data_IF_145807080819
#
_entry.id   IF_145807080819
#
_cell.length_a   1.000
_cell.length_b   1.000
_cell.length_c   1.000
_cell.angle_alpha   90.00
_cell.angle_beta   90.00
_cell.angle_gamma   90.00
#
_symmetry.space_group_name_H-M   'P 1'
#
loop_
_entity.id
_entity.type
_entity.pdbx_description
1 polymer ?
#
# COMPACT_ATOMS: atom_id res chain seq x y z
N UNK A 1 21.01 -59.85 -70.21
CA UNK A 1 22.96 -59.74 -69.88
C UNK A 1 23.55 -58.07 -70.32
N UNK A 2 24.14 -57.22 -69.16
CA UNK A 2 24.91 -56.25 -69.39
C UNK A 2 24.98 -56.00 -68.18
N UNK A 3 25.92 -55.74 -67.51
CA UNK A 3 26.82 -55.29 -66.25
C UNK A 3 26.95 -53.98 -66.68
N UNK A 4 26.69 -52.63 -65.85
CA UNK A 4 27.51 -51.37 -65.60
C UNK A 4 27.72 -51.19 -64.23
N UNK A 5 28.92 -51.15 -63.54
CA UNK A 5 28.95 -50.44 -61.92
C UNK A 5 29.70 -49.15 -62.67
N UNK A 6 30.19 -48.23 -61.47
CA UNK A 6 29.54 -48.08 -60.44
C UNK A 6 29.86 -46.33 -60.20
N UNK A 7 29.09 -45.95 -59.19
CA UNK A 7 30.06 -44.23 -58.33
C UNK A 7 29.42 -44.08 -57.06
N UNK A 8 30.25 -44.24 -56.55
CA UNK A 8 30.28 -42.93 -55.00
C UNK A 8 29.17 -42.20 -55.05
N UNK A 9 28.09 -41.76 -53.97
CA UNK A 9 28.00 -41.01 -53.43
C UNK A 9 27.86 -40.72 -51.89
N UNK A 10 28.84 -40.27 -51.42
CA UNK A 10 28.83 -39.72 -49.67
C UNK A 10 28.31 -38.07 -50.10
N UNK A 11 26.80 -38.24 -49.50
CA UNK A 11 26.41 -36.97 -48.72
C UNK A 11 25.68 -37.06 -47.87
N UNK A 12 25.78 -36.78 -46.57
CA UNK A 12 25.55 -35.69 -45.60
C UNK A 12 24.17 -35.70 -44.95
N UNK A 13 23.56 -35.93 -44.18
CA UNK A 13 22.36 -36.18 -43.32
C UNK A 13 22.29 -34.95 -43.09
N UNK A 14 21.61 -33.58 -43.55
CA UNK A 14 21.36 -32.33 -42.88
C UNK A 14 20.57 -32.58 -41.92
N UNK A 15 20.71 -32.46 -40.80
CA UNK A 15 19.93 -31.98 -39.65
C UNK A 15 19.47 -30.52 -39.64
N UNK A 16 18.15 -30.72 -40.03
CA UNK A 16 16.88 -28.83 -39.84
C UNK A 16 16.78 -28.89 -38.42
N UNK A 17 17.93 -28.16 -37.66
CA UNK A 17 17.91 -27.52 -36.28
C UNK A 17 16.36 -26.23 -36.74
N UNK A 18 14.88 -26.91 -36.57
CA UNK A 18 14.22 -25.90 -36.18
C UNK A 18 14.28 -25.07 -34.90
N UNK A 19 14.59 -23.56 -35.83
CA UNK A 19 14.78 -22.59 -34.65
C UNK A 19 12.82 -22.41 -33.68
N UNK A 20 12.85 -23.06 -32.90
CA UNK A 20 11.56 -22.51 -32.28
C UNK A 20 12.21 -21.28 -31.76
N UNK A 21 11.61 -20.17 -31.78
CA UNK A 21 11.39 -19.03 -31.19
C UNK A 21 10.84 -19.19 -29.94
N UNK A 22 10.94 -19.25 -29.02
CA UNK A 22 9.88 -19.39 -27.88
C UNK A 22 10.08 -18.14 -27.72
N UNK A 23 8.45 -17.23 -28.10
CA UNK A 23 8.28 -15.61 -27.30
C UNK A 23 8.24 -16.45 -25.65
N UNK A 24 9.22 -16.08 -24.83
CA UNK A 24 9.06 -15.67 -23.65
C UNK A 24 8.30 -14.90 -23.29
N UNK A 25 6.85 -14.75 -23.43
CA UNK A 25 6.14 -13.84 -22.72
C UNK A 25 6.88 -13.39 -21.25
N UNK A 26 7.36 -12.20 -21.46
CA UNK A 26 7.26 -11.38 -19.67
C UNK A 26 5.92 -11.65 -19.41
N UNK A 27 6.02 -12.59 -18.09
CA UNK A 27 5.20 -12.22 -17.26
C UNK A 27 4.85 -11.32 -16.70
N UNK A 28 3.17 -10.67 -17.60
CA UNK A 28 3.05 -9.02 -17.12
C UNK A 28 3.18 -8.90 -15.97
N UNK A 29 4.06 -7.88 -15.43
CA UNK A 29 3.74 -7.07 -14.05
C UNK A 29 2.21 -6.42 -14.05
N UNK A 30 1.60 -7.00 -12.72
CA UNK A 30 0.25 -6.53 -12.58
C UNK A 30 0.65 -5.62 -11.91
N UNK A 31 0.57 -4.23 -12.33
CA UNK A 31 0.87 -2.98 -12.23
C UNK A 31 -0.56 -2.48 -12.82
N UNK A 32 -1.31 -1.39 -12.17
CA UNK A 32 -1.70 -0.45 -13.49
C UNK A 32 -1.06 0.83 -12.68
N UNK A 33 -0.49 1.77 -14.03
CA UNK A 33 0.02 3.17 -13.82
C UNK A 33 -0.85 4.30 -15.03
N UNK A 34 -0.64 5.31 -14.40
CA UNK A 34 -0.96 6.34 -15.14
C UNK A 34 0.28 7.76 -14.70
N UNK A 35 0.24 8.66 -16.10
CA UNK A 35 1.08 9.65 -15.86
C UNK A 35 0.51 10.89 -16.60
N UNK A 36 0.52 11.78 -15.73
CA UNK A 36 -0.79 13.24 -16.12
C UNK A 36 0.67 14.26 -16.43
N UNK A 37 0.42 15.26 -17.55
CA UNK A 37 1.01 16.35 -17.29
C UNK A 37 -0.03 16.98 -16.67
N UNK A 38 0.63 18.08 -15.46
CA UNK A 38 -0.10 18.34 -14.37
C UNK A 38 -1.28 19.63 -14.25
N UNK A 39 -0.54 20.46 -15.45
CA UNK A 39 -0.94 21.71 -15.88
C UNK A 39 -1.96 21.74 -17.11
N UNK A 40 -1.87 20.75 -17.82
CA UNK A 40 -2.94 20.67 -18.96
C UNK A 40 -3.80 19.64 -18.66
N UNK A 41 -3.65 18.24 -17.89
CA UNK A 41 -4.57 17.79 -17.46
C UNK A 41 -4.51 16.65 -18.44
N UNK A 42 -3.44 16.47 -19.70
CA UNK A 42 -3.59 15.69 -20.33
C UNK A 42 -2.64 13.70 -20.00
N UNK A 43 -3.01 12.78 -20.51
CA UNK A 43 -2.16 11.75 -20.08
C UNK A 43 -1.11 11.91 -21.27
N UNK A 44 -0.01 11.47 -20.61
CA UNK A 44 1.29 11.58 -21.40
C UNK A 44 1.92 9.83 -21.06
N UNK A 45 0.84 8.79 -20.84
CA UNK A 45 0.84 7.26 -20.85
C UNK A 45 0.31 6.69 -19.60
N UNK A 46 -0.29 5.52 -20.08
CA UNK A 46 -0.95 4.52 -19.18
C UNK A 46 -0.73 2.97 -19.40
N UNK A 47 -1.27 2.48 -18.14
CA UNK A 47 -0.89 0.83 -18.69
C UNK A 47 -2.14 0.37 -17.34
N UNK A 48 -3.28 0.16 -18.25
CA UNK A 48 -4.29 -0.85 -17.11
C UNK A 48 -4.91 0.35 -16.20
N UNK A 49 -4.68 1.20 -16.21
CA UNK A 49 -5.24 2.51 -15.51
C UNK A 49 -6.66 2.50 -15.10
N UNK A 50 -7.63 2.00 -15.56
CA UNK A 50 -8.54 1.78 -15.50
C UNK A 50 -9.54 0.12 -14.63
N UNK A 51 -8.12 -0.28 -13.68
CA UNK A 51 -8.56 -1.70 -13.67
C UNK A 51 -8.73 -1.14 -12.05
N UNK A 52 -10.05 -1.82 -11.42
CA UNK A 52 -10.09 -1.64 -10.14
C UNK A 52 -9.44 -2.23 -9.15
N UNK A 53 -8.80 -1.47 -8.14
CA UNK A 53 -7.42 -2.14 -6.89
C UNK A 53 -7.79 -1.28 -5.64
N UNK A 54 -7.29 -2.38 -4.47
CA UNK A 54 -7.67 -1.45 -3.38
C UNK A 54 -6.93 -0.48 -2.90
N UNK A 55 -7.55 1.00 -2.67
CA UNK A 55 -6.30 2.26 -2.25
C UNK A 55 -5.69 2.27 -1.40
N UNK A 56 -5.86 0.98 -0.71
CA UNK A 56 -4.76 1.25 0.55
C UNK A 56 -4.80 2.68 1.55
N UNK A 57 -3.55 3.29 2.08
CA UNK A 57 -3.66 4.78 2.67
C UNK A 57 -3.63 5.61 1.56
N UNK A 58 -3.45 5.45 0.12
CA UNK A 58 -4.08 6.39 -0.72
C UNK A 58 -5.78 7.22 -0.65
N UNK A 59 -6.22 6.59 0.09
CA UNK A 59 -7.92 7.01 0.35
C UNK A 59 -7.60 8.11 1.50
N UNK A 60 -6.30 8.10 2.23
CA UNK A 60 -6.12 9.88 3.35
C UNK A 60 -6.10 10.73 2.31
N UNK A 61 -5.28 10.77 0.90
CA UNK A 61 -5.57 11.83 0.16
C UNK A 61 -7.25 12.59 0.04
N UNK A 62 -8.24 11.58 -0.46
CA UNK A 62 -9.32 12.05 -0.51
C UNK A 62 -9.82 12.58 1.51
N UNK A 63 -8.97 11.71 2.11
CA UNK A 63 -9.47 12.78 4.05
C UNK A 63 -8.65 14.30 3.97
N UNK A 64 -7.67 13.92 3.40
CA UNK A 64 -6.67 15.42 3.42
C UNK A 64 -7.62 16.45 2.61
N UNK A 65 -8.12 16.12 1.34
CA UNK A 65 -9.00 16.59 0.35
C UNK A 65 -10.11 17.64 0.90
N UNK A 66 -10.80 16.56 2.01
CA UNK A 66 -11.98 17.30 2.60
C UNK A 66 -12.11 18.29 4.08
N UNK A 67 -10.50 17.53 4.43
CA UNK A 67 -9.66 18.47 5.62
C UNK A 67 -9.61 19.79 5.14
N UNK A 68 -9.00 19.99 3.56
CA UNK A 68 -8.38 21.17 3.33
C UNK A 68 -9.47 21.99 3.04
N UNK A 69 -10.60 21.34 1.95
CA UNK A 69 -11.94 22.07 2.36
C UNK A 69 -12.61 22.73 3.27
N UNK A 70 -12.59 21.73 4.44
CA UNK A 70 -13.40 22.39 5.46
C UNK A 70 -12.37 23.65 6.06
N UNK A 71 -10.96 23.71 5.44
CA UNK A 71 -9.84 24.70 6.04
C UNK A 71 -10.34 26.27 5.35
N UNK A 72 -10.64 25.74 4.07
CA UNK A 72 -11.03 26.61 3.23
C UNK A 72 -12.19 27.64 3.20
N UNK A 73 -13.38 26.63 3.38
CA UNK A 73 -14.45 27.23 4.13
C UNK A 73 -15.13 27.51 5.08
N UNK A 74 -13.87 27.63 6.16
CA UNK A 74 -13.92 28.06 7.93
C UNK A 74 -14.64 27.34 8.69
N UNK A 75 -15.05 25.67 8.30
CA UNK A 75 -15.97 24.66 8.78
C UNK A 75 -15.15 23.87 9.58
N UNK A 76 -13.79 23.81 9.29
CA UNK A 76 -12.59 23.75 9.92
C UNK A 76 -11.31 24.34 10.42
N UNK A 77 -10.63 24.45 11.51
CA UNK A 77 -9.65 25.66 11.61
C UNK A 77 -8.51 24.84 11.70
N UNK A 78 -7.26 25.06 11.90
CA UNK A 78 -6.44 24.40 12.58
C UNK A 78 -6.10 23.87 13.89
N UNK A 79 -6.59 24.90 14.60
CA UNK A 79 -6.25 24.79 16.37
C UNK A 79 -7.72 23.50 16.70
N UNK A 80 -8.69 23.53 15.86
CA UNK A 80 -9.90 22.65 16.47
C UNK A 80 -9.45 21.64 17.12
N UNK A 81 -9.71 21.03 18.50
CA UNK A 81 -9.34 20.31 19.21
C UNK A 81 -10.64 19.20 18.69
N UNK A 82 -10.46 17.94 18.18
CA UNK A 82 -10.84 16.38 17.92
C UNK A 82 -10.38 15.62 18.75
N UNK A 83 -11.71 15.43 19.77
CA UNK A 83 -11.69 14.49 20.26
C UNK A 83 -11.16 13.11 19.91
N UNK A 84 -10.20 12.03 20.59
CA UNK A 84 -10.08 10.77 20.24
C UNK A 84 -11.10 9.54 20.70
N UNK A 85 -11.77 9.06 19.59
CA UNK A 85 -13.00 7.83 20.58
C UNK A 85 -11.84 6.51 20.66
N UNK A 86 -12.88 5.56 21.21
CA UNK A 86 -11.99 4.39 21.01
C UNK A 86 -12.21 3.47 20.08
N UNK A 87 -12.90 3.86 18.72
CA UNK A 87 -12.60 3.45 17.40
C UNK A 87 -11.15 3.55 16.81
N UNK A 88 -11.10 5.28 17.26
CA UNK A 88 -9.90 5.31 16.26
C UNK A 88 -8.28 5.02 17.10
N UNK A 89 -8.87 5.12 18.33
CA UNK A 89 -7.45 4.38 18.98
C UNK A 89 -7.04 3.27 18.63
N UNK A 90 -8.23 2.59 18.06
CA UNK A 90 -7.92 0.76 17.89
C UNK A 90 -7.38 0.49 16.68
N UNK A 91 -7.43 1.40 15.48
CA UNK A 91 -7.30 1.28 14.34
C UNK A 91 -5.95 1.25 13.81
N UNK A 92 -5.10 -0.50 13.68
CA UNK A 92 -3.66 -0.98 13.58
C UNK A 92 -3.20 -0.11 12.77
N UNK A 93 -1.58 -0.15 13.28
CA UNK A 93 -0.20 -0.01 12.66
C UNK A 93 -0.67 1.76 12.02
N UNK A 94 0.54 2.31 11.91
CA UNK A 94 0.94 3.60 10.85
C UNK A 94 0.02 4.57 12.22
N UNK A 95 0.33 4.72 12.96
CA UNK A 95 -0.17 5.77 14.02
C UNK A 95 0.38 6.59 14.71
N UNK A 96 -0.41 7.31 15.70
CA UNK A 96 0.25 8.73 16.27
C UNK A 96 -0.21 7.71 17.44
N UNK A 97 -0.50 6.84 18.26
CA UNK A 97 -0.66 6.47 18.59
C UNK A 97 -1.43 7.01 19.91
N UNK A 98 -2.56 7.59 19.89
CA UNK A 98 -4.00 8.50 20.38
C UNK A 98 -4.55 7.36 21.50
N UNK A 99 -4.74 8.41 22.44
CA UNK A 99 -5.42 7.46 23.56
C UNK A 99 -6.97 7.98 23.63
N UNK A 100 -7.81 6.78 23.80
CA UNK A 100 -9.43 7.38 23.72
C UNK A 100 -9.54 8.35 24.94
N UNK A 101 -10.26 9.16 24.78
CA UNK A 101 -10.74 10.73 25.73
C UNK A 101 -9.50 11.45 25.51
N UNK A 102 -8.64 11.42 25.08
CA UNK A 102 -7.79 12.66 24.57
C UNK A 102 -8.11 13.43 23.40
N UNK A 103 -7.58 14.44 22.80
CA UNK A 103 -7.64 15.69 21.98
C UNK A 103 -6.48 15.69 20.81
N UNK A 104 -6.37 15.87 19.51
CA UNK A 104 -5.54 16.05 18.87
C UNK A 104 -6.26 17.09 17.55
N UNK A 105 -5.12 18.31 17.69
CA UNK A 105 -5.10 19.23 16.97
C UNK A 105 -6.13 18.78 15.24
N UNK A 106 -6.35 19.49 14.81
CA UNK A 106 -6.80 19.88 12.83
C UNK A 106 -5.53 19.33 12.39
N UNK A 107 -4.30 19.93 12.98
CA UNK A 107 -2.87 20.22 12.41
C UNK A 107 -2.17 19.06 12.26
N UNK A 108 -2.13 18.84 13.90
CA UNK A 108 -1.46 17.25 14.21
C UNK A 108 -1.94 16.48 13.71
N UNK A 109 -3.23 16.10 13.23
CA UNK A 109 -4.02 15.45 12.43
C UNK A 109 -3.50 15.31 10.98
N UNK A 110 -3.97 16.32 9.90
CA UNK A 110 -2.77 16.60 8.97
C UNK A 110 -1.55 16.04 8.24
N UNK A 111 -0.63 16.39 9.62
CA UNK A 111 0.48 16.41 9.54
C UNK A 111 1.06 14.59 9.11
N UNK A 112 0.33 14.29 10.97
CA UNK A 112 -0.04 12.96 11.10
C UNK A 112 -0.62 11.85 9.61
N UNK A 113 -1.40 12.09 9.08
CA UNK A 113 -1.94 11.59 7.88
C UNK A 113 -0.79 11.50 6.76
N UNK A 114 -0.24 13.12 6.45
CA UNK A 114 0.67 13.25 5.50
C UNK A 114 2.17 12.40 5.87
N UNK A 115 2.60 12.52 6.70
CA UNK A 115 4.02 12.11 7.20
C UNK A 115 4.22 10.70 7.05
N UNK A 116 3.42 10.06 8.24
CA UNK A 116 3.61 8.64 8.93
C UNK A 116 2.08 7.95 8.46
N UNK A 117 1.48 8.29 7.66
CA UNK A 117 0.13 7.88 7.61
C UNK A 117 -0.94 6.83 8.26
N UNK A 118 -0.65 8.34 9.41
CA UNK A 118 -1.54 7.89 10.86
C UNK A 118 -2.73 7.38 10.35
N UNK A 119 -3.22 5.92 10.84
CA UNK A 119 -5.08 5.96 10.86
C UNK A 119 -5.94 6.31 12.00
N UNK A 120 -5.54 5.89 13.21
CA UNK A 120 -6.03 6.74 14.00
C UNK A 120 -6.49 8.46 13.72
N UNK A 121 -5.39 9.00 13.52
CA UNK A 121 -5.48 10.28 12.96
C UNK A 121 -6.64 10.48 11.44
N UNK A 122 -6.72 9.41 10.98
CA UNK A 122 -7.83 9.75 9.58
C UNK A 122 -9.17 9.46 10.21
N UNK A 123 -9.28 8.20 11.31
CA UNK A 123 -10.56 8.18 12.11
C UNK A 123 -11.16 9.38 12.55
N UNK A 124 -9.86 9.89 13.41
CA UNK A 124 -10.54 11.18 14.19
C UNK A 124 -10.84 12.06 13.02
N UNK A 125 -10.60 12.52 11.81
CA UNK A 125 -10.82 13.38 11.26
C UNK A 125 -11.94 12.94 10.36
N UNK A 126 -12.61 11.57 9.98
CA UNK A 126 -13.64 11.65 9.27
C UNK A 126 -14.56 11.40 10.38
N UNK A 127 -14.60 11.02 11.59
CA UNK A 127 -15.67 10.94 12.95
C UNK A 127 -15.65 12.52 13.23
N UNK A 128 -14.88 13.58 13.30
CA UNK A 128 -14.90 14.50 13.45
C UNK A 128 -15.97 15.76 12.32
N UNK A 129 -15.54 14.87 11.07
CA UNK A 129 -16.29 15.72 9.91
C UNK A 129 -17.95 15.23 9.78
N UNK A 130 -17.99 14.08 9.98
CA UNK A 130 -19.20 13.29 9.42
C UNK A 130 -19.91 12.46 10.65
N UNK A 131 -19.42 12.59 11.91
CA UNK A 131 -19.76 11.91 13.00
C UNK A 131 -19.75 10.13 13.33
N UNK A 132 -19.47 9.79 12.41
CA UNK A 132 -18.94 8.50 12.01
C UNK A 132 -18.12 7.87 10.81
N UNK A 133 -17.26 6.89 10.63
CA UNK A 133 -16.57 6.68 9.69
C UNK A 133 -17.53 6.26 8.41
N UNK A 134 -18.20 5.83 8.81
CA UNK A 134 -19.37 5.25 7.76
C UNK A 134 -19.97 6.23 6.98
N UNK A 135 -20.46 7.29 7.85
CA UNK A 135 -21.00 9.22 6.94
C UNK A 135 -19.50 9.65 6.46
N UNK A 136 -18.33 9.21 6.92
CA UNK A 136 -17.42 9.66 6.18
C UNK A 136 -16.98 9.41 4.62
N UNK A 137 -17.46 8.10 4.92
CA UNK A 137 -16.58 7.33 3.61
C UNK A 137 -17.96 7.61 2.53
N UNK A 138 -19.41 7.64 3.01
CA UNK A 138 -20.13 8.14 2.05
C UNK A 138 -19.86 9.62 1.41
N UNK A 139 -19.31 10.40 2.22
CA UNK A 139 -18.95 11.98 1.93
C UNK A 139 -17.88 11.35 0.92
N UNK A 140 -16.74 11.07 1.49
CA UNK A 140 -15.25 10.77 0.23
C UNK A 140 -15.82 10.14 -1.08
N UNK A 141 -16.87 9.12 -1.10
CA UNK A 141 -17.33 9.03 -2.23
C UNK A 141 -17.89 9.94 -2.97
N UNK A 142 -18.73 10.83 -2.03
CA UNK A 142 -19.47 12.00 -2.95
C UNK A 142 -18.44 12.53 -3.71
N UNK A 143 -17.81 13.29 -2.73
CA UNK A 143 -16.72 14.53 -3.52
C UNK A 143 -15.84 13.48 -4.50
N UNK A 144 -15.47 12.30 -4.68
CA UNK A 144 -14.35 11.35 -5.55
C UNK A 144 -15.49 11.50 -7.03
N UNK A 145 -16.87 11.29 -6.87
CA UNK A 145 -17.53 11.28 -8.43
C UNK A 145 -17.99 12.90 -8.41
N UNK A 146 -17.97 14.08 -7.89
CA UNK A 146 -17.98 15.73 -8.10
C UNK A 146 -16.74 15.71 -8.36
N UNK A 147 -15.68 15.46 -8.19
CA UNK A 147 -13.92 15.99 -8.55
C UNK A 147 -13.98 15.11 -9.83
N UNK A 148 -14.33 14.03 -10.42
CA UNK A 148 -14.17 13.47 -11.63
C UNK A 148 -13.59 11.51 -11.23
N UNK A 149 -13.74 10.76 -10.19
CA UNK A 149 -13.32 10.01 -10.19
C UNK A 149 -14.21 8.91 -10.32
N UNK A 150 -14.86 8.49 -11.10
CA UNK A 150 -15.92 7.97 -11.15
C UNK A 150 -16.09 6.42 -10.91
N UNK A 151 -14.79 6.08 -10.99
CA UNK A 151 -14.44 4.41 -10.42
C UNK A 151 -13.93 3.67 -8.99
N UNK A 152 -14.17 4.90 -8.13
CA UNK A 152 -13.97 5.28 -6.72
C UNK A 152 -14.91 4.79 -5.63
N UNK A 153 -14.90 4.06 -4.95
CA UNK A 153 -15.91 3.50 -3.84
C UNK A 153 -14.65 4.17 -2.39
N UNK A 154 -15.08 4.69 -1.26
CA UNK A 154 -14.67 5.07 -0.03
C UNK A 154 -16.05 4.25 0.57
N UNK A 155 -15.15 3.26 1.71
CA UNK A 155 -15.93 2.91 3.18
C UNK A 155 -15.60 3.86 4.42
N UNK A 156 -14.29 3.85 4.64
CA UNK A 156 -13.42 4.93 5.50
C UNK A 156 -12.74 5.93 5.45
N UNK A 157 -12.14 6.39 6.47
CA UNK A 157 -10.80 7.04 5.87
C UNK A 157 -9.11 7.13 6.00
N UNK A 158 -9.49 5.31 6.25
CA UNK A 158 -7.81 5.56 6.19
C UNK A 158 -7.61 4.10 4.88
N UNK A 159 -8.33 3.83 4.53
CA UNK A 159 -8.34 2.64 3.44
C UNK A 159 -7.90 1.56 3.96
N UNK A 160 -8.03 1.11 5.27
CA UNK A 160 -8.13 -0.36 5.75
C UNK A 160 -9.58 -0.51 5.12
N UNK A 161 -9.37 -2.59 4.78
CA UNK A 161 -9.66 -3.01 3.70
C UNK A 161 -10.33 -4.54 4.56
N UNK A 162 -9.95 -5.02 6.22
CA UNK A 162 -10.13 -5.93 6.98
C UNK A 162 -11.42 -6.37 6.93
N UNK A 163 -12.36 -5.29 6.90
CA UNK A 163 -13.77 -5.10 7.35
C UNK A 163 -14.26 -4.99 6.33
N UNK A 164 -13.67 -4.43 5.58
CA UNK A 164 -14.66 -4.00 4.32
C UNK A 164 -14.09 -3.59 3.15
N UNK A 165 -14.26 -4.08 1.78
CA UNK A 165 -13.98 -3.40 0.24
C UNK A 165 -13.96 -1.90 -0.14
N UNK A 166 -13.02 -1.18 -0.10
CA UNK A 166 -12.75 -0.12 -1.29
C UNK A 166 -12.02 -0.15 -2.17
N UNK A 167 -12.69 0.71 -3.65
CA UNK A 167 -11.81 0.60 -4.81
C UNK A 167 -11.06 1.52 -5.76
N UNK A 168 -10.78 1.97 -6.07
CA UNK A 168 -10.43 3.14 -7.10
C UNK A 168 -9.25 2.31 -8.30
N UNK A 169 -9.40 3.04 -9.14
CA UNK A 169 -8.32 3.17 -10.13
C UNK A 169 -7.28 4.07 -10.21
N UNK A 170 -6.06 3.89 -11.01
CA UNK A 170 -4.82 4.65 -11.21
C UNK A 170 -5.49 5.76 -11.65
N UNK A 171 -6.23 5.81 -12.76
CA UNK A 171 -6.97 7.36 -13.07
C UNK A 171 -7.71 8.50 -12.29
N UNK A 172 -8.31 7.47 -11.51
CA UNK A 172 -8.86 8.28 -10.15
C UNK A 172 -7.94 8.92 -9.50
N UNK A 173 -6.91 8.37 -9.02
CA UNK A 173 -6.01 8.57 -8.10
C UNK A 173 -5.25 9.83 -8.57
N UNK A 174 -4.60 9.82 -9.72
CA UNK A 174 -4.40 10.93 -10.60
C UNK A 174 -4.85 11.82 -10.49
N UNK A 175 -6.33 11.51 -11.03
CA UNK A 175 -7.12 12.96 -10.68
C UNK A 175 -7.70 13.90 -9.68
N UNK A 176 -7.30 12.91 -8.44
CA UNK A 176 -7.29 13.07 -6.92
C UNK A 176 -5.82 13.80 -6.85
N UNK A 177 -5.17 13.61 -7.07
CA UNK A 177 -3.50 13.98 -6.73
C UNK A 177 -3.68 15.80 -7.68
N UNK A 178 -3.92 15.60 -8.64
CA UNK A 178 -4.29 16.85 -9.31
C UNK A 178 -4.99 17.86 -8.60
N UNK A 179 -6.34 17.03 -8.24
CA UNK A 179 -7.12 18.13 -7.82
C UNK A 179 -6.81 18.42 -6.68
N UNK A 180 -6.01 17.92 -5.47
CA UNK A 180 -5.19 18.46 -4.46
C UNK A 180 -4.14 20.00 -4.47
N UNK A 181 -3.44 19.22 -5.50
CA UNK A 181 -2.61 20.67 -6.26
C UNK A 181 -3.26 22.36 -6.52
N UNK A 182 -4.53 21.45 -7.17
CA UNK A 182 -5.16 22.89 -8.28
C UNK A 182 -5.80 23.63 -7.03
N UNK A 183 -6.53 22.40 -6.16
CA UNK A 183 -7.80 23.13 -5.46
C UNK A 183 -7.66 23.83 -4.17
N UNK A 184 -5.99 23.09 -3.51
CA UNK A 184 -5.45 23.75 -2.30
C UNK A 184 -4.25 23.81 -2.34
N UNK A 185 -2.97 24.29 -3.41
CA UNK A 185 -1.87 24.60 -3.62
C UNK A 185 -1.17 25.15 -2.26
N UNK A 186 -1.84 25.83 -0.94
CA UNK A 186 -0.69 26.03 -0.09
C UNK A 186 -1.07 25.03 0.38
N UNK A 187 -1.77 24.32 1.07
CA UNK A 187 -2.07 23.03 1.98
C UNK A 187 -1.80 21.70 1.34
N UNK A 188 -1.13 21.98 -0.27
CA UNK A 188 -0.26 20.31 -0.93
C UNK A 188 1.14 20.64 -0.88
N UNK A 189 1.54 21.79 -0.31
CA UNK A 189 2.94 21.89 -0.45
C UNK A 189 3.39 21.49 1.20
N UNK A 190 1.99 20.92 2.24
CA UNK A 190 2.58 19.93 3.70
C UNK A 190 3.25 18.60 3.07
N UNK A 191 2.38 17.81 1.95
CA UNK A 191 2.98 16.61 1.54
C UNK A 191 4.55 16.89 0.97
N UNK A 192 5.25 18.05 0.85
CA UNK A 192 6.74 17.53 0.55
C UNK A 192 7.54 17.49 2.07
N UNK A 193 6.74 18.03 3.40
CA UNK A 193 7.57 17.53 4.49
C UNK A 193 7.80 16.46 4.74
N UNK A 194 9.01 16.01 5.06
CA UNK A 194 9.90 14.93 5.30
C UNK A 194 9.82 14.46 6.66
N UNK A 195 9.67 15.40 7.69
CA UNK A 195 8.95 14.77 9.49
C UNK A 195 8.25 16.10 9.50
N UNK A 196 7.98 16.17 10.94
CA UNK A 196 6.99 16.92 12.21
C UNK A 196 7.36 15.96 13.40
N UNK A 197 6.97 17.36 14.26
CA UNK A 197 6.98 17.25 15.91
C UNK A 197 5.92 16.97 16.27
N UNK A 198 5.44 15.46 17.13
CA UNK A 198 4.35 15.52 17.26
C UNK A 198 4.53 14.94 18.88
N UNK A 199 4.14 15.81 19.91
CA UNK A 199 4.38 15.85 21.27
C UNK A 199 5.48 15.25 21.69
N UNK A 200 6.56 16.32 21.11
CA UNK A 200 8.29 16.58 21.36
C UNK A 200 8.50 15.24 20.55
N UNK A 201 8.59 14.53 19.51
CA UNK A 201 8.57 13.89 19.30
C UNK A 201 8.80 13.45 17.39
N UNK A 202 9.75 13.70 17.08
CA UNK A 202 10.19 14.02 15.28
C UNK A 202 9.80 12.63 15.06
N UNK A 203 9.10 12.91 13.97
CA UNK A 203 8.17 11.74 13.16
C UNK A 203 8.96 11.97 11.60
N UNK A 204 9.25 10.84 11.37
CA UNK A 204 9.74 10.87 9.88
C UNK A 204 9.07 10.83 8.79
N UNK A 205 8.94 10.57 7.38
CA UNK A 205 8.10 10.33 6.41
C UNK A 205 8.58 8.99 5.70
N UNK A 206 8.10 8.77 5.27
CA UNK A 206 8.13 7.02 4.59
C UNK A 206 8.31 7.01 3.01
N UNK A 207 8.12 8.12 2.51
CA UNK A 207 7.77 8.25 1.27
C UNK A 207 9.13 8.17 0.28
N UNK A 208 9.95 7.38 0.51
CA UNK A 208 11.20 7.20 -0.49
C UNK A 208 11.63 7.58 -1.26
N UNK A 209 11.27 7.70 -1.86
CA UNK A 209 10.69 8.54 -3.75
C UNK A 209 11.31 9.90 -3.47
N UNK A 210 10.45 10.73 -2.68
CA UNK A 210 11.43 12.41 -2.31
C UNK A 210 12.53 12.05 -1.65
N UNK A 211 13.02 11.12 -1.34
CA UNK A 211 14.69 11.21 -0.83
C UNK A 211 15.49 10.78 -1.79
N UNK A 212 14.80 10.27 -3.10
CA UNK A 212 15.41 9.50 -4.18
C UNK A 212 15.71 9.70 -5.56
N UNK A 213 14.68 10.58 -5.30
CA UNK A 213 14.54 11.51 -6.71
C UNK A 213 14.24 12.51 -7.15
N UNK A 214 14.92 13.74 -7.71
CA UNK A 214 15.05 14.82 -7.62
C UNK A 214 14.16 15.64 -8.35
N UNK A 215 13.22 16.98 -7.49
CA UNK A 215 11.64 17.09 -8.51
C UNK A 215 10.65 16.57 -7.62
N UNK A 216 10.49 15.44 -6.95
CA UNK A 216 9.61 15.14 -6.17
C UNK A 216 8.90 16.01 -4.97
N UNK A 217 7.99 16.46 -5.01
CA UNK A 217 7.27 17.17 -4.27
C UNK A 217 5.92 16.51 -3.37
N UNK A 218 5.82 15.21 -3.76
CA UNK A 218 4.49 14.73 -2.87
C UNK A 218 4.35 13.26 -3.42
N UNK A 219 3.36 12.01 -3.66
CA UNK A 219 2.11 12.72 -2.21
C UNK A 219 1.92 11.66 -1.57
N UNK A 220 1.74 10.34 -1.87
CA UNK A 220 1.15 9.53 -0.78
C UNK A 220 1.94 8.10 -1.37
N UNK A 221 2.32 6.95 -0.15
CA UNK A 221 2.18 5.79 -0.25
C UNK A 221 1.00 5.10 -0.08
N UNK A 222 0.99 3.96 -0.15
CA UNK A 222 0.15 2.70 0.09
C UNK A 222 0.29 1.81 0.02
N UNK A 223 0.05 0.66 0.97
CA UNK A 223 0.50 -0.52 0.80
C UNK A 223 -1.12 -1.49 1.86
N UNK A 224 -1.27 -2.55 1.25
CA UNK A 224 -2.13 -3.57 2.20
C UNK A 224 -1.73 -4.52 1.09
N UNK A 225 -1.77 -5.73 2.40
CA UNK A 225 -1.70 -7.24 1.65
C UNK A 225 -2.75 -7.61 0.06
N UNK A 226 -3.88 -7.25 0.06
CA UNK A 226 -5.06 -7.33 -1.12
C UNK A 226 -4.23 -5.66 -2.07
N UNK A 227 -3.36 -4.84 -1.80
CA UNK A 227 -3.74 -3.87 -2.62
C UNK A 227 -1.84 -3.99 -3.40
N UNK A 228 -1.19 -4.54 -2.35
CA UNK A 228 0.38 -4.65 -3.31
C UNK A 228 0.82 -3.10 -2.61
N UNK A 229 1.98 -2.36 -3.34
CA UNK A 229 2.65 -1.54 -3.37
C UNK A 229 2.37 -0.67 -4.34
N UNK A 230 1.71 0.51 -3.83
CA UNK A 230 0.82 1.51 -4.35
C UNK A 230 1.82 3.12 -3.79
N UNK A 231 1.72 4.13 -5.13
CA UNK A 231 2.22 5.09 -4.59
C UNK A 231 1.76 6.26 -5.83
N UNK A 232 0.75 7.50 -5.66
CA UNK A 232 0.61 8.79 -6.35
C UNK A 232 2.03 9.79 -5.95
N UNK A 233 3.03 9.92 -6.90
CA UNK A 233 3.86 11.00 -7.14
C UNK A 233 3.14 12.21 -7.89
N UNK A 234 4.44 13.46 -7.28
CA UNK A 234 3.90 14.81 -8.18
C UNK A 234 5.36 15.01 -8.08
N UNK A 235 6.29 15.56 -9.48
CA UNK A 235 7.03 16.14 -10.04
C UNK A 235 7.36 17.26 -10.34
N UNK A 236 8.02 18.25 -10.68
CA UNK A 236 8.77 18.98 -11.32
C UNK A 236 9.71 18.90 -12.28
N UNK A 237 10.27 18.40 -13.29
CA UNK A 237 11.22 17.83 -14.16
C UNK A 237 11.22 19.43 -15.53
N UNK A 238 12.59 19.83 -15.65
CA UNK A 238 12.45 21.19 -16.73
C UNK A 238 10.84 21.23 -17.23
N UNK A 239 10.90 22.28 -16.01
CA UNK A 239 9.32 22.84 -15.64
C UNK A 239 8.13 22.00 -15.96
N UNK A 240 8.00 20.61 -16.54
CA UNK A 240 7.57 20.07 -16.44
C UNK A 240 6.54 19.61 -15.14
N UNK A 241 5.36 19.43 -14.62
CA UNK A 241 4.27 19.57 -13.82
C UNK A 241 3.83 18.24 -13.90
N UNK A 242 4.27 16.91 -13.12
CA UNK A 242 4.04 15.38 -13.47
C UNK A 242 3.16 15.05 -12.30
N UNK A 243 2.25 14.36 -12.43
CA UNK A 243 1.30 13.02 -11.79
C UNK A 243 1.39 12.11 -11.84
N UNK A 244 1.74 11.26 -11.25
CA UNK A 244 2.13 10.03 -12.12
C UNK A 244 1.68 8.40 -10.48
N UNK A 245 1.30 7.86 -10.97
CA UNK A 245 0.54 6.76 -10.34
C UNK A 245 0.74 5.19 -10.61
N UNK A 246 1.39 4.41 -9.41
CA UNK A 246 1.71 3.40 -9.67
C UNK A 246 0.46 2.37 -8.82
N UNK A 247 0.25 1.18 -8.90
CA UNK A 247 -0.60 0.40 -8.19
C UNK A 247 -0.43 -0.81 -8.53
N UNK A 248 -0.42 -1.76 -7.22
CA UNK A 248 -0.02 -3.22 -7.53
C UNK A 248 1.02 -3.73 -7.12
N UNK A 249 2.39 -2.96 -7.19
CA UNK A 249 3.47 -3.24 -7.59
C UNK A 249 3.95 -4.53 -6.13
N UNK A 250 4.82 -5.34 -6.42
CA UNK A 250 4.61 -6.38 -5.60
C UNK A 250 5.78 -6.51 -4.59
N UNK A 251 6.56 -4.97 -4.40
CA UNK A 251 7.80 -4.22 -3.38
C UNK A 251 7.57 -3.09 -3.49
N UNK A 252 8.21 -2.36 -2.47
CA UNK A 252 7.96 -1.00 -2.14
C UNK A 252 9.46 -0.66 -3.01
N UNK A 253 10.13 -1.81 -3.52
CA UNK A 253 11.69 -1.16 -4.33
C UNK A 253 10.92 -0.85 -6.14
N UNK A 254 10.57 -2.44 -6.13
CA UNK A 254 9.67 -2.44 -7.25
C UNK A 254 8.61 -0.85 -7.62
N UNK A 255 8.10 -0.40 -7.12
CA UNK A 255 7.00 0.62 -6.86
C UNK A 255 7.91 1.72 -7.37
N UNK A 256 9.38 2.10 -6.56
CA UNK A 256 9.83 2.96 -6.48
C UNK A 256 10.57 3.03 -7.92
N UNK A 257 10.74 2.25 -8.00
CA UNK A 257 12.21 1.99 -9.41
C UNK A 257 11.10 2.40 -10.47
N UNK A 258 9.81 1.61 -10.44
CA UNK A 258 8.62 2.25 -11.77
C UNK A 258 8.11 3.36 -12.32
N UNK A 259 8.03 3.94 -10.74
CA UNK A 259 7.65 5.49 -10.80
C UNK A 259 8.70 6.05 -11.00
N UNK A 260 9.73 6.29 -10.71
CA UNK A 260 10.84 6.80 -11.02
C UNK A 260 11.48 6.74 -12.90
N UNK A 261 11.28 5.86 -13.44
CA UNK A 261 11.32 5.43 -14.82
C UNK A 261 10.02 5.97 -15.38
N UNK A 262 9.06 5.83 -14.55
CA UNK A 262 8.02 6.69 -15.80
C UNK A 262 7.97 8.65 -15.71
N UNK A 263 8.60 8.54 -14.44
CA UNK A 263 8.54 10.42 -14.51
C UNK A 263 9.98 10.68 -15.10
N UNK A 264 10.97 10.13 -14.88
CA UNK A 264 11.97 10.48 -16.10
C UNK A 264 11.67 10.03 -17.36
N UNK A 265 11.27 9.07 -17.93
CA UNK A 265 10.39 8.76 -19.16
C UNK A 265 9.72 10.47 -19.51
N UNK A 266 8.69 10.77 -19.10
CA UNK A 266 7.51 12.14 -19.48
C UNK A 266 7.88 12.75 -18.98
N UNK A 267 9.31 13.51 -18.16
CA UNK A 267 9.61 14.41 -17.55
C UNK A 267 10.55 14.97 -18.44
N UNK A 268 11.75 14.42 -19.30
CA UNK A 268 13.00 14.26 -19.75
C UNK A 268 12.78 14.34 -21.56
N UNK A 269 11.91 13.37 -21.81
CA UNK A 269 11.77 13.25 -23.45
C UNK A 269 10.14 13.89 -23.52
N UNK A 270 10.13 15.07 -24.20
CA UNK A 270 9.42 15.54 -24.86
C UNK A 270 8.23 14.55 -25.87
N UNK A 271 7.60 14.08 -25.02
CA UNK A 271 6.75 13.05 -25.34
C UNK A 271 5.20 14.20 -25.92
N UNK A 272 5.57 13.25 -27.30
CA UNK A 272 4.05 13.11 -27.99
C UNK A 272 2.94 12.95 -27.38
N UNK A 273 2.08 13.60 -26.52
CA UNK A 273 1.18 13.06 -25.49
C UNK A 273 -0.01 12.62 -26.49
N UNK A 274 -0.43 11.21 -26.52
CA UNK A 274 -1.65 10.54 -26.76
C UNK A 274 -3.07 11.66 -26.32
N UNK A 275 -3.54 12.40 -27.05
CA UNK A 275 -4.24 13.21 -27.55
C UNK A 275 -5.51 13.36 -26.54
N UNK A 276 -5.66 12.27 -25.15
CA UNK A 276 -7.10 12.13 -24.69
C UNK A 276 -7.15 13.11 -23.35
N UNK A 277 -7.35 14.19 -23.25
CA UNK A 277 -7.83 15.04 -21.89
C UNK A 277 -8.90 13.87 -20.91
N UNK A 278 -8.26 14.75 -19.97
CA UNK A 278 -9.43 14.19 -18.89
C UNK A 278 -10.35 15.50 -18.45
N UNK A 279 -11.50 15.51 -18.73
CA UNK A 279 -12.16 16.17 -18.44
C UNK A 279 -12.46 16.64 -16.92
N UNK A 280 -11.60 17.94 -15.82
CA UNK A 280 -11.70 18.04 -14.51
C UNK A 280 -12.68 18.72 -14.30
N UNK A 281 -13.46 18.46 -13.51
CA UNK A 281 -14.58 19.72 -13.33
C UNK A 281 -14.04 20.65 -11.97
N UNK A 282 -14.37 21.56 -12.21
CA UNK A 282 -14.09 22.13 -11.14
C UNK A 282 -15.23 22.25 -9.64
N UNK A 283 -14.83 21.70 -8.77
CA UNK A 283 -15.56 21.45 -7.42
C UNK A 283 -16.49 22.38 -7.42
N UNK A 284 -18.07 22.14 -7.59
CA UNK A 284 -19.13 23.12 -6.18
C UNK A 284 -19.00 23.18 -5.00
N UNK A 285 -18.88 24.10 -4.49
CA UNK A 285 -19.03 24.38 -2.92
C UNK A 285 -19.83 23.28 -2.80
N UNK A 286 -19.74 22.48 -2.11
CA UNK A 286 -20.83 21.40 -0.90
C UNK A 286 -21.35 22.33 0.07
N UNK A 287 -22.45 22.66 -0.22
CA UNK A 287 -23.50 23.53 0.70
C UNK A 287 -22.97 23.45 1.87
N UNK A 288 -22.74 24.89 2.80
CA UNK A 288 -22.06 24.37 4.27
C UNK A 288 -22.69 23.18 5.46
N UNK A 289 -22.26 22.43 5.13
CA UNK A 289 -22.83 21.03 6.33
C UNK A 289 -21.80 21.69 7.50
N UNK A 290 -22.92 22.26 8.53
CA UNK A 290 -22.64 22.27 9.66
C UNK A 290 -22.26 21.08 10.00
N UNK A 291 -20.70 20.65 10.69
CA UNK A 291 -19.98 19.73 11.27
C UNK A 291 -21.33 19.37 12.88
N UNK A 292 -21.66 18.32 12.40
CA UNK A 292 -22.82 17.96 13.49
C UNK A 292 -22.32 17.82 14.90
N UNK A 293 -23.36 18.00 15.71
CA UNK A 293 -23.32 18.37 16.94
C UNK A 293 -21.99 16.62 17.39
N UNK A 294 -21.06 17.13 18.17
CA UNK A 294 -20.12 16.14 18.64
C UNK A 294 -21.32 14.93 18.78
N UNK A 295 -21.02 13.23 18.79
CA UNK A 295 -21.68 12.61 19.11
C UNK A 295 -20.64 11.91 20.54
N UNK A 296 -21.45 11.70 21.63
CA UNK A 296 -21.08 11.06 22.49
C UNK A 296 -20.43 10.45 22.50
N UNK A 297 -19.30 9.89 22.87
CA UNK A 297 -17.95 8.59 22.55
C UNK A 297 -18.94 7.59 23.43
N UNK A 298 -19.73 6.65 22.91
CA UNK A 298 -19.91 5.39 23.05
C UNK A 298 -21.30 4.76 22.27
N UNK A 299 -20.61 3.56 21.09
CA UNK A 299 -21.52 2.95 20.36
C UNK A 299 -21.07 2.63 18.99
N UNK A 300 -19.80 1.65 19.52
CA UNK A 300 -19.44 0.61 18.08
C UNK A 300 -18.35 0.19 18.77
N UNK A 301 -17.95 -0.54 20.13
CA UNK A 301 -16.63 -0.93 20.58
C UNK A 301 -16.97 -2.88 20.29
N UNK A 302 -17.58 -3.37 19.86
CA UNK A 302 -17.26 -4.58 19.79
C UNK A 302 -17.74 -4.88 18.07
N UNK A 303 -16.09 -5.25 17.60
CA UNK A 303 -16.09 -6.45 16.97
C UNK A 303 -14.27 -6.43 16.53
N UNK A 304 -13.99 -6.72 16.83
CA UNK A 304 -12.31 -5.94 16.96
C UNK A 304 -11.72 -7.78 16.87
N UNK A 305 -11.64 -8.42 15.74
CA UNK A 305 -10.34 -9.22 15.23
C UNK A 305 -9.16 -8.50 14.56
N UNK A 306 -7.83 -8.34 15.65
CA UNK A 306 -6.99 -7.85 15.22
C UNK A 306 -6.13 -8.43 14.86
N UNK A 307 -6.60 -9.62 13.49
CA UNK A 307 -5.34 -10.83 13.32
C UNK A 307 -4.88 -10.30 11.72
N UNK A 308 -5.52 -9.76 11.13
CA UNK A 308 -4.99 -9.06 9.99
C UNK A 308 -4.54 -7.93 9.54
N UNK A 309 -2.68 -8.20 8.74
CA UNK A 309 -1.82 -7.37 8.43
C UNK A 309 -2.41 -6.76 7.57
N UNK A 310 -3.12 -5.32 7.45
CA UNK A 310 -3.58 -4.71 6.63
C UNK A 310 -2.84 -3.09 5.88
N UNK A 311 -1.85 -2.80 6.52
CA UNK A 311 -1.00 -2.00 5.88
C UNK A 311 0.16 -1.14 6.55
N UNK A 312 1.22 -0.92 5.71
CA UNK A 312 2.63 -0.81 6.44
C UNK A 312 3.67 -0.39 4.29
N UNK A 313 4.30 1.16 4.55
CA UNK A 313 4.69 1.42 3.48
C UNK A 313 5.89 0.59 2.64
N UNK A 314 6.60 -0.75 3.68
CA UNK A 314 8.15 -1.39 3.23
C UNK A 314 9.30 -1.12 3.27
N UNK A 315 9.07 0.52 4.69
CA UNK A 315 10.72 0.92 4.62
C UNK A 315 11.57 0.21 5.62
N UNK A 316 12.47 -0.25 4.61
CA UNK A 316 13.64 -1.15 5.28
C UNK A 316 13.48 -1.74 6.53
N UNK A 317 13.64 -3.57 6.46
CA UNK A 317 14.41 -4.06 7.26
C UNK A 317 15.72 -4.53 6.26
N UNK A 318 16.58 -4.52 7.17
CA UNK A 318 18.03 -4.89 6.66
C UNK A 318 17.80 -6.29 5.68
N UNK A 319 18.84 -6.76 4.83
CA UNK A 319 19.49 -7.32 3.82
C UNK A 319 18.99 -9.17 4.57
N UNK A 320 18.18 -9.99 3.95
CA UNK A 320 18.29 -11.59 4.00
C UNK A 320 17.83 -11.88 2.43
N UNK A 321 18.99 -12.22 1.18
CA UNK A 321 19.12 -13.27 0.71
C UNK A 321 17.23 -13.80 0.05
N UNK A 322 16.88 -14.00 -1.97
CA UNK A 322 17.31 -14.37 -2.81
C UNK A 322 16.11 -15.84 -2.14
N UNK A 323 14.81 -16.05 -2.32
CA UNK A 323 14.03 -17.02 -3.53
C UNK A 323 14.60 -18.34 -2.60
N UNK A 324 13.18 -18.82 -1.58
CA UNK A 324 11.92 -19.84 -1.63
C UNK A 324 11.07 -19.59 -0.73
N UNK A 325 9.79 -20.05 -1.11
CA UNK A 325 8.39 -20.01 -0.41
C UNK A 325 8.74 -19.13 1.12
N UNK A 326 7.86 -17.87 0.73
CA UNK A 326 7.64 -16.83 1.72
C UNK A 326 6.89 -17.44 2.97
N UNK A 327 6.04 -18.43 3.44
CA UNK A 327 5.50 -18.64 4.22
C UNK A 327 6.50 -20.14 5.46
N UNK A 328 6.40 -19.55 6.21
CA UNK A 328 6.44 -20.49 7.79
C UNK A 328 5.48 -20.16 8.54
N UNK A 329 5.71 -21.63 9.53
CA UNK A 329 4.89 -21.25 10.68
C UNK A 329 6.21 -21.51 12.21
N UNK A 330 5.58 -20.82 13.16
CA UNK A 330 6.56 -20.67 14.18
C UNK A 330 5.72 -21.06 15.15
N UNK A 331 6.27 -21.51 16.35
CA UNK A 331 5.82 -22.59 17.13
C UNK A 331 6.25 -22.47 18.72
N UNK A 332 7.13 -21.47 18.37
CA UNK A 332 7.58 -20.73 19.94
C UNK A 332 8.79 -19.53 19.78
N UNK A 333 8.96 -19.28 20.99
CA UNK A 333 10.27 -18.26 20.85
C UNK A 333 10.87 -18.61 22.38
N UNK A 334 11.37 -19.13 22.76
CA UNK A 334 11.97 -19.47 23.72
C UNK A 334 13.26 -18.83 24.23
N UNK A 335 13.67 -18.36 25.90
CA UNK A 335 14.91 -17.35 25.54
C UNK A 335 16.01 -17.95 25.39
N UNK A 336 16.37 -19.26 25.72
CA UNK A 336 17.90 -20.04 24.79
C UNK A 336 17.78 -20.55 23.57
N UNK A 337 19.01 -20.55 22.91
CA UNK A 337 19.26 -21.70 21.77
C UNK A 337 19.13 -22.50 21.76
N UNK A 338 19.10 -23.45 23.12
CA UNK A 338 18.95 -24.68 23.66
C UNK A 338 17.51 -25.25 23.30
N UNK A 339 16.50 -24.53 24.36
CA UNK A 339 15.17 -24.47 24.64
C UNK A 339 14.35 -24.16 22.82
N UNK A 340 15.17 -23.28 21.63
CA UNK A 340 14.03 -23.48 20.38
C UNK A 340 14.60 -24.97 19.73
N UNK A 341 16.01 -25.14 20.29
CA UNK A 341 16.41 -26.85 19.31
C UNK A 341 15.67 -27.97 19.79
N UNK A 342 15.24 -27.61 21.26
CA UNK A 342 14.18 -28.88 21.76
C UNK A 342 13.41 -29.03 21.62
N UNK A 343 12.20 -26.81 21.53
CA UNK A 343 10.73 -27.20 20.67
C UNK A 343 10.64 -28.06 19.52
N UNK A 344 11.85 -27.73 18.18
CA UNK A 344 11.71 -27.79 17.20
C UNK A 344 11.38 -29.85 16.88
N UNK A 345 12.57 -30.14 17.78
CA UNK A 345 13.15 -31.56 17.64
C UNK A 345 11.57 -32.21 18.41
N UNK A 346 10.80 -31.44 19.17
CA UNK A 346 9.85 -32.11 20.11
C UNK A 346 8.67 -32.34 19.03
N UNK A 347 8.46 -31.22 18.95
CA UNK A 347 7.50 -31.14 17.42
C UNK A 347 7.40 -31.72 16.16
N UNK A 348 8.59 -31.52 15.65
CA UNK A 348 9.19 -32.54 14.31
C UNK A 348 8.26 -33.17 13.84
N UNK A 349 7.79 -34.42 14.78
CA UNK A 349 6.86 -35.63 14.20
C UNK A 349 5.37 -35.43 14.07
N UNK A 350 5.30 -33.93 14.47
CA UNK A 350 3.52 -33.63 14.11
C UNK A 350 3.79 -32.79 13.09
N UNK A 351 4.91 -31.61 13.57
CA UNK A 351 4.77 -30.94 11.73
C UNK A 351 5.04 -31.88 11.03
N UNK A 352 6.12 -32.85 10.73
CA UNK A 352 6.10 -34.16 9.06
C UNK A 352 4.61 -34.93 9.25
N UNK A 353 4.04 -34.89 9.64
CA UNK A 353 2.26 -35.78 9.39
C UNK A 353 1.66 -34.49 8.69
N UNK A 354 1.99 -33.40 9.15
CA UNK A 354 0.60 -32.24 8.94
C UNK A 354 1.49 -31.68 7.70
N UNK A 355 2.52 -31.04 7.09
CA UNK A 355 3.48 -30.92 6.08
C UNK A 355 4.32 -31.69 5.97
N UNK A 356 5.28 -32.75 5.24
CA UNK A 356 6.22 -33.05 4.92
C UNK A 356 7.24 -32.22 4.39
N UNK A 357 8.77 -31.88 4.73
CA UNK A 357 9.47 -31.82 3.98
C UNK A 357 10.00 -30.45 4.25
N UNK A 358 9.10 -29.96 5.48
CA UNK A 358 9.42 -28.94 5.94
C UNK A 358 11.10 -28.36 6.58
N UNK A 359 11.48 -27.22 6.29
CA UNK A 359 13.08 -27.12 7.00
C UNK A 359 12.49 -26.58 8.47
N UNK A 360 13.44 -26.88 9.55
CA UNK A 360 13.45 -26.28 10.41
C UNK A 360 14.50 -24.94 10.67
N UNK A 361 14.47 -23.87 11.44
CA UNK A 361 14.72 -22.78 11.38
C UNK A 361 14.76 -22.21 12.81
N UNK A 362 15.90 -21.41 13.44
CA UNK A 362 15.96 -20.58 14.46
C UNK A 362 16.16 -19.25 14.13
N UNK A 363 15.56 -18.37 14.33
CA UNK A 363 16.01 -16.92 14.02
C UNK A 363 16.35 -16.40 15.62
N UNK A 364 17.29 -15.46 15.97
CA UNK A 364 17.21 -15.15 17.18
C UNK A 364 16.65 -13.78 17.06
N UNK A 365 15.87 -12.85 18.10
CA UNK A 365 15.57 -11.49 18.10
C UNK A 365 15.29 -10.76 19.47
N UNK A 366 15.64 -9.54 19.41
CA UNK A 366 15.46 -8.35 20.25
C UNK A 366 14.80 -7.84 20.27
N UNK A 367 13.42 -8.03 20.84
CA UNK A 367 12.48 -6.71 21.02
C UNK A 367 12.52 -6.51 22.60
N UNK A 368 12.80 -7.34 23.56
CA UNK A 368 13.07 -6.46 24.91
C UNK A 368 14.03 -7.76 25.90
N UNK A 369 13.65 -9.03 25.34
CA UNK A 369 15.00 -9.90 25.80
C UNK A 369 15.13 -10.78 24.46
N UNK A 370 16.52 -11.07 25.04
CA UNK A 370 17.18 -12.45 23.74
C UNK A 370 16.41 -13.43 23.70
N UNK A 371 15.44 -13.99 22.59
CA UNK A 371 14.82 -14.76 22.23
C UNK A 371 14.91 -15.57 20.92
N UNK A 372 15.09 -17.10 20.64
CA UNK A 372 14.88 -18.05 19.84
C UNK A 372 13.80 -18.15 19.39
N UNK A 373 13.23 -17.77 17.93
CA UNK A 373 12.26 -18.35 17.43
C UNK A 373 12.41 -19.55 16.56
N UNK A 374 11.41 -20.39 16.86
CA UNK A 374 11.72 -21.71 16.84
C UNK A 374 10.99 -21.71 15.44
N UNK A 375 10.79 -22.16 14.17
CA UNK A 375 10.45 -22.00 13.01
C UNK A 375 10.74 -23.18 11.81
N UNK A 376 9.06 -23.70 11.30
CA UNK A 376 9.40 -24.30 10.03
C UNK A 376 9.42 -23.66 8.86
N UNK A 377 9.56 -23.76 7.72
CA UNK A 377 9.85 -22.83 6.59
C UNK A 377 9.48 -24.18 5.66
N UNK A 378 9.05 -23.42 4.11
CA UNK A 378 9.07 -24.11 3.24
C UNK A 378 7.24 -23.99 2.22
N UNK A 379 6.33 -23.33 3.25
CA UNK A 379 5.25 -23.53 2.40
C UNK A 379 5.34 -22.66 1.61
N UNK A 380 4.26 -23.11 0.33
CA UNK A 380 4.16 -22.73 -0.80
C UNK A 380 3.52 -21.10 -0.90
N UNK A 381 2.30 -20.79 0.06
CA UNK A 381 1.43 -20.14 0.27
C UNK A 381 0.98 -20.01 1.51
N UNK A 382 -0.10 -18.99 1.92
CA UNK A 382 -0.16 -18.84 3.09
C UNK A 382 -1.61 -19.69 3.80
N UNK A 383 -2.19 -20.19 2.62
CA UNK A 383 -3.30 -21.14 2.63
C UNK A 383 -2.94 -22.78 3.31
N UNK A 384 -1.60 -23.05 3.07
CA UNK A 384 -1.16 -24.20 3.40
C UNK A 384 -0.37 -24.20 4.72
N UNK A 385 -0.08 -23.23 5.20
CA UNK A 385 0.74 -22.57 6.12
C UNK A 385 -0.05 -22.02 7.87
N UNK A 386 -1.58 -21.80 7.34
CA UNK A 386 -2.71 -21.53 7.77
C UNK A 386 -3.09 -22.76 8.01
N UNK A 387 -3.33 -24.11 7.38
CA UNK A 387 -4.15 -24.98 7.26
C UNK A 387 -3.18 -25.62 8.43
N UNK A 388 -1.56 -25.80 8.11
CA UNK A 388 -0.83 -26.64 8.54
C UNK A 388 -0.98 -26.12 10.67
N UNK A 389 -1.08 -24.92 10.58
CA UNK A 389 -1.14 -24.31 12.35
C UNK A 389 -2.62 -24.77 13.05
N UNK A 390 -3.63 -24.64 12.06
CA UNK A 390 -4.69 -25.16 11.95
C UNK A 390 -4.73 -26.71 12.95
N UNK A 391 -4.36 -27.52 12.12
CA UNK A 391 -4.42 -29.31 12.77
C UNK A 391 -3.64 -29.34 13.92
N UNK A 392 -2.01 -28.48 13.71
CA UNK A 392 -1.09 -28.34 14.83
C UNK A 392 -1.87 -28.08 16.18
N UNK A 393 -2.99 -26.82 16.26
CA UNK A 393 -3.91 -26.45 17.22
C UNK A 393 -4.71 -27.54 17.70
N UNK A 394 -5.27 -28.16 16.94
CA UNK A 394 -5.83 -29.46 17.64
C UNK A 394 -4.96 -30.18 18.06
N UNK A 395 -3.55 -30.12 18.39
CA UNK A 395 -3.20 -31.21 19.06
C UNK A 395 -2.81 -30.31 20.08
N UNK A 396 -2.81 -29.59 20.50
CA UNK A 396 -2.88 -28.28 21.57
C UNK A 396 -1.27 -28.31 21.19
N UNK A 397 -0.87 -27.93 19.64
CA UNK A 397 0.28 -27.27 19.75
C UNK A 397 0.63 -25.83 19.02
N UNK A 398 0.83 -24.91 19.84
CA UNK A 398 1.11 -23.84 19.44
C UNK A 398 1.93 -23.36 18.29
N UNK A 399 0.92 -22.66 17.44
CA UNK A 399 1.45 -22.25 16.01
C UNK A 399 0.79 -21.09 15.64
N UNK A 400 2.09 -20.45 14.77
CA UNK A 400 1.72 -18.92 13.99
C UNK A 400 2.19 -19.31 12.78
N UNK A 401 1.52 -18.75 11.60
CA UNK A 401 1.64 -18.92 10.79
C UNK A 401 2.60 -17.43 10.09
N UNK A 402 3.49 -17.42 9.73
CA UNK A 402 4.33 -16.09 9.45
C UNK A 402 5.00 -16.09 7.90
N UNK A 403 4.76 -14.65 7.15
CA UNK A 403 5.35 -14.67 5.92
C UNK A 403 6.76 -14.15 6.62
N UNK A 404 8.18 -15.05 6.11
CA UNK A 404 8.97 -14.45 6.17
C UNK A 404 9.65 -13.29 5.36
#
# INVERSE_FOLDING_TARGET
MLKSSPRLSRLVASLALSASVLCTSAAMANTSWIVFDADSGRILGQDDANVQRAPASLAKMMTLYLAFEGLKTGTLHWDDAMPVSKNAAAKVRMKLWLKPGETITVRDAINGMIIVSANDAATVMGEYIAGSEAAFGRLMTKRARQIGMKSTFFVNPSGLTAKSTQLTTARDMAVLGMALRRDYPEQYALFSQRSFTFRDRVRNGHNNLMYRYQGVDGIKTGYTDVSGYNLVSSAVINDNHLVGVVLGAGSARERDDQMAKLLTRFGTQGTEATGQLVAMAKPQPVAKQAIPAQPKADAVADLIDDSRIEQGDGGFLIASAAGTSAWTIQLGAPPTLAGAKELLAKYRPAVDKVAPGLKAEISPAEKRRKVYRARFSGFKDSASAEQACSQLKQQKIDCLPIRN
#
